data_IF_100307297511
#
_entry.id   IF_100307297511
#
_cell.length_a   1.000
_cell.length_b   1.000
_cell.length_c   1.000
_cell.angle_alpha   90.00
_cell.angle_beta   90.00
_cell.angle_gamma   90.00
#
_symmetry.space_group_name_H-M   'P 1'
#
loop_
_entity.id
_entity.type
_entity.pdbx_description
1 polymer ?
#
# COMPACT_ATOMS: atom_id res chain seq x y z
N UNK A 1 59.20 -24.67 -6.30
CA UNK A 1 58.34 -24.07 -7.55
C UNK A 1 59.06 -23.06 -8.23
N UNK A 2 59.12 -22.74 -9.56
CA UNK A 2 60.00 -22.00 -10.54
C UNK A 2 59.35 -20.68 -10.38
N UNK A 3 60.03 -19.21 -10.39
CA UNK A 3 59.24 -17.91 -10.49
C UNK A 3 58.39 -18.00 -11.38
N UNK A 4 57.75 -18.64 -12.16
CA UNK A 4 57.07 -18.78 -13.09
C UNK A 4 55.75 -19.22 -12.60
N UNK A 5 55.84 -20.28 -11.66
CA UNK A 5 54.89 -21.42 -11.03
C UNK A 5 53.80 -19.76 -10.08
N UNK A 6 54.74 -19.25 -9.51
CA UNK A 6 54.44 -18.14 -8.55
C UNK A 6 53.90 -17.01 -9.14
N UNK A 7 53.99 -16.81 -10.49
CA UNK A 7 53.33 -15.54 -10.64
C UNK A 7 52.25 -15.88 -11.72
N UNK A 8 51.81 -17.53 -11.79
CA UNK A 8 50.58 -17.60 -12.51
C UNK A 8 49.52 -18.05 -11.45
N UNK A 9 49.74 -18.76 -10.12
CA UNK A 9 49.02 -18.71 -9.24
C UNK A 9 48.63 -17.22 -8.50
N UNK A 10 49.45 -16.10 -8.83
CA UNK A 10 48.99 -15.03 -8.61
C UNK A 10 48.25 -14.38 -9.11
N UNK A 11 48.29 -14.38 -10.67
CA UNK A 11 47.05 -13.70 -11.57
C UNK A 11 46.19 -14.83 -11.51
N UNK A 12 46.03 -16.00 -11.30
CA UNK A 12 44.50 -16.70 -10.89
C UNK A 12 43.89 -16.04 -9.46
N UNK A 13 44.91 -16.07 -8.40
CA UNK A 13 44.20 -15.28 -7.04
C UNK A 13 43.88 -14.25 -7.55
N UNK A 14 44.31 -13.13 -8.53
CA UNK A 14 43.63 -12.13 -8.63
C UNK A 14 42.33 -12.11 -9.56
N UNK A 15 42.38 -13.30 -9.98
CA UNK A 15 41.42 -13.02 -11.39
C UNK A 15 39.69 -13.93 -10.43
N UNK A 16 40.33 -14.69 -9.45
CA UNK A 16 39.19 -15.50 -8.57
C UNK A 16 38.44 -14.25 -7.48
N UNK A 17 39.40 -13.53 -6.85
CA UNK A 17 38.99 -12.52 -6.01
C UNK A 17 38.22 -11.60 -6.75
N UNK A 18 38.55 -10.69 -8.06
CA UNK A 18 37.36 -9.78 -9.07
C UNK A 18 36.76 -10.70 -9.78
N UNK A 19 36.46 -12.28 -10.19
CA UNK A 19 35.20 -12.81 -10.01
C UNK A 19 34.50 -13.03 -8.97
N UNK A 20 34.81 -13.15 -7.84
CA UNK A 20 34.05 -12.81 -6.45
C UNK A 20 33.60 -11.87 -5.77
N UNK A 21 34.07 -10.83 -6.25
CA UNK A 21 33.80 -9.17 -6.37
C UNK A 21 32.44 -9.07 -7.21
N UNK A 22 33.00 -9.47 -8.64
CA UNK A 22 31.57 -9.18 -9.56
C UNK A 22 31.00 -9.45 -9.48
N UNK A 23 30.82 -11.15 -8.80
CA UNK A 23 29.68 -12.38 -8.19
C UNK A 23 28.66 -11.39 -7.20
N UNK A 24 29.54 -10.83 -5.91
CA UNK A 24 28.27 -9.54 -4.98
C UNK A 24 28.03 -9.00 -5.41
N UNK A 25 28.44 -8.06 -6.79
CA UNK A 25 27.73 -6.48 -7.11
C UNK A 25 26.96 -7.15 -7.48
N UNK A 26 26.38 -8.04 -8.91
CA UNK A 26 25.20 -8.77 -9.22
C UNK A 26 24.15 -9.23 -9.06
N UNK A 27 24.14 -9.04 -7.82
CA UNK A 27 22.62 -9.24 -7.30
C UNK A 27 22.01 -8.51 -6.46
N UNK A 28 22.16 -7.20 -6.81
CA UNK A 28 21.73 -6.21 -5.70
C UNK A 28 21.37 -4.85 -6.39
N UNK A 29 20.90 -4.94 -7.86
CA UNK A 29 21.12 -3.98 -9.14
C UNK A 29 19.41 -3.63 -9.00
N UNK A 30 18.85 -4.49 -9.17
CA UNK A 30 17.14 -4.45 -9.59
C UNK A 30 16.41 -4.22 -8.37
N UNK A 31 15.46 -3.32 -8.40
CA UNK A 31 14.10 -3.57 -7.34
C UNK A 31 13.85 -4.80 -6.99
N UNK A 32 12.86 -5.43 -6.55
CA UNK A 32 12.39 -6.68 -5.76
C UNK A 32 11.04 -6.65 -6.85
N UNK A 33 11.26 -7.37 -8.05
CA UNK A 33 9.39 -7.10 -8.50
C UNK A 33 8.87 -7.36 -7.55
N UNK A 34 6.97 -7.11 -8.11
CA UNK A 34 6.21 -7.68 -7.06
C UNK A 34 4.41 -7.96 -8.13
N UNK A 35 4.35 -9.12 -7.86
CA UNK A 35 3.37 -9.38 -8.71
C UNK A 35 1.45 -8.71 -8.63
N UNK A 36 2.12 -7.85 -7.28
CA UNK A 36 0.36 -7.21 -6.93
C UNK A 36 0.32 -6.18 -7.24
N UNK A 37 1.24 -5.28 -7.19
CA UNK A 37 0.82 -3.83 -7.58
C UNK A 37 2.34 -3.11 -7.79
N UNK A 38 2.30 -2.09 -8.82
CA UNK A 38 3.08 -1.34 -9.56
C UNK A 38 3.60 0.04 -8.79
N UNK A 39 5.16 0.47 -8.92
CA UNK A 39 5.39 1.70 -7.73
C UNK A 39 5.29 2.83 -8.93
N UNK A 40 4.49 3.67 -8.63
CA UNK A 40 4.82 4.92 -9.64
C UNK A 40 5.06 6.37 -8.42
N UNK A 41 5.99 6.74 -8.85
CA UNK A 41 6.97 7.71 -8.25
C UNK A 41 6.46 8.95 -8.51
N UNK A 42 5.55 9.89 -7.56
CA UNK A 42 5.54 11.13 -7.81
C UNK A 42 5.98 12.19 -7.48
N UNK A 43 7.10 11.49 -6.79
CA UNK A 43 8.49 12.26 -6.30
C UNK A 43 9.81 12.03 -5.97
N UNK A 44 10.91 12.38 -5.72
CA UNK A 44 11.62 11.50 -5.36
C UNK A 44 11.74 11.17 -4.08
N UNK A 45 11.92 9.76 -3.86
CA UNK A 45 11.68 9.43 -2.42
C UNK A 45 9.98 9.07 -1.88
N UNK A 46 9.27 9.05 -3.30
CA UNK A 46 7.83 9.48 -2.89
C UNK A 46 7.68 8.16 -3.81
N UNK A 47 6.68 7.04 -3.32
CA UNK A 47 5.85 6.16 -4.09
C UNK A 47 4.66 5.74 -3.56
N UNK A 48 3.53 5.62 -4.93
CA UNK A 48 2.14 5.08 -4.51
C UNK A 48 2.17 3.83 -4.92
N UNK A 49 1.88 2.69 -4.15
CA UNK A 49 1.66 1.47 -4.88
C UNK A 49 0.18 0.69 -5.70
N UNK A 50 0.36 1.07 -6.55
CA UNK A 50 -1.18 0.89 -7.51
C UNK A 50 -1.30 -0.81 -8.08
N UNK A 51 -2.25 -1.44 -7.42
CA UNK A 51 -2.88 -2.56 -7.84
C UNK A 51 -2.81 -2.60 -9.49
N UNK A 52 -2.37 -3.96 -9.60
CA UNK A 52 -2.01 -4.15 -10.86
C UNK A 52 -3.60 -4.88 -10.90
N UNK A 53 -3.94 -4.58 -13.07
CA UNK A 53 -4.80 -4.41 -13.02
C UNK A 53 -5.21 -6.07 -13.65
N UNK A 54 -3.88 -6.53 -13.73
CA UNK A 54 -3.34 -8.39 -14.03
C UNK A 54 -3.96 -9.01 -12.51
N UNK A 55 -4.72 -8.56 -11.64
CA UNK A 55 -4.75 -9.01 -10.61
C UNK A 55 -3.53 -9.46 -9.29
N UNK A 56 -3.78 -9.71 -8.44
CA UNK A 56 -2.60 -10.13 -7.12
C UNK A 56 -3.54 -9.60 -5.65
N UNK A 57 -2.46 -9.36 -4.56
CA UNK A 57 -2.82 -9.27 -3.54
C UNK A 57 -3.23 -7.88 -2.63
N UNK A 58 -2.97 -6.82 -3.71
CA UNK A 58 -2.71 -5.32 -3.39
C UNK A 58 -4.52 -4.78 -2.79
N UNK A 59 -5.19 -5.28 -3.70
CA UNK A 59 -6.67 -4.84 -3.77
C UNK A 59 -7.13 -3.16 -3.15
N UNK A 60 -6.16 -2.68 -2.63
CA UNK A 60 -6.42 -1.23 -2.52
C UNK A 60 -4.73 -0.71 -2.51
N UNK A 61 -4.56 0.55 -2.45
CA UNK A 61 -3.83 1.60 -2.47
C UNK A 61 -2.88 1.68 -1.35
N UNK A 62 -1.38 1.55 -1.44
CA UNK A 62 -0.53 1.64 -0.50
C UNK A 62 0.66 2.72 -0.92
N UNK A 63 1.67 3.33 0.00
CA UNK A 63 2.24 4.65 0.21
C UNK A 63 3.64 4.01 0.37
N UNK A 64 4.98 4.73 -0.17
CA UNK A 64 6.09 5.00 0.55
C UNK A 64 6.83 5.68 0.52
N UNK A 65 7.34 6.26 1.60
CA UNK A 65 7.81 7.35 1.67
C UNK A 65 9.43 7.48 2.59
N UNK A 66 10.58 7.97 1.77
CA UNK A 66 11.33 8.00 1.95
C UNK A 66 11.48 9.51 3.41
N UNK A 67 11.59 9.77 4.85
CA UNK A 67 12.30 10.95 4.85
C UNK A 67 13.32 10.74 4.99
N UNK A 68 13.88 9.76 5.17
CA UNK A 68 15.51 10.47 4.58
C UNK A 68 16.48 9.68 5.98
N UNK A 69 15.98 9.66 7.10
CA UNK A 69 16.60 8.94 8.21
C UNK A 69 15.39 8.03 8.71
N UNK A 70 13.61 8.09 8.16
CA UNK A 70 12.92 6.80 8.16
C UNK A 70 12.37 6.52 6.98
N UNK A 71 11.63 5.41 6.95
CA UNK A 71 11.00 4.73 6.01
C UNK A 71 9.54 4.17 6.13
N UNK A 72 8.79 4.83 5.67
CA UNK A 72 6.81 5.61 5.90
C UNK A 72 6.72 4.17 4.87
N UNK A 73 5.49 3.40 5.63
CA UNK A 73 4.38 2.88 4.63
C UNK A 73 2.84 3.66 4.83
N UNK A 74 2.51 3.54 4.01
CA UNK A 74 0.41 4.29 3.81
C UNK A 74 -0.16 2.86 4.11
N UNK A 75 -0.63 2.67 4.55
CA UNK A 75 -1.93 1.61 4.26
C UNK A 75 -1.53 0.22 3.76
N UNK A 76 -1.10 -0.89 4.49
CA UNK A 76 -0.10 -1.65 3.97
C UNK A 76 -0.79 -3.01 2.88
N UNK A 77 -2.30 -2.90 1.80
CA UNK A 77 -2.83 -3.71 1.89
C UNK A 77 -3.46 -4.83 2.47
N UNK A 78 -4.90 -5.61 2.51
CA UNK A 78 -5.24 -6.69 2.90
C UNK A 78 -4.46 -7.94 3.10
N UNK A 79 -3.62 -8.12 2.06
CA UNK A 79 -2.69 -9.46 2.41
C UNK A 79 -1.65 -9.25 2.55
N UNK A 80 -1.12 -9.74 3.60
CA UNK A 80 0.01 -10.29 3.92
C UNK A 80 1.08 -10.22 3.27
N UNK A 81 1.05 -11.35 1.65
CA UNK A 81 1.65 -11.08 0.97
C UNK A 81 2.38 -10.14 0.19
N UNK A 82 1.06 -9.60 0.01
CA UNK A 82 1.65 -8.29 -0.86
C UNK A 82 2.49 -6.99 -0.24
N UNK A 83 2.18 -7.02 1.45
CA UNK A 83 2.58 -6.44 1.86
C UNK A 83 4.29 -6.68 2.26
N UNK A 84 4.37 -7.50 2.42
CA UNK A 84 6.10 -8.14 2.15
C UNK A 84 6.83 -7.88 0.78
N UNK A 85 5.98 -7.85 0.16
CA UNK A 85 6.83 -7.36 -1.53
C UNK A 85 6.73 -6.08 -0.81
N UNK A 86 5.64 -4.74 -0.68
CA UNK A 86 5.98 -3.28 -0.33
C UNK A 86 6.96 -3.46 0.48
N UNK A 87 7.25 -4.26 1.70
CA UNK A 87 8.11 -4.18 2.54
C UNK A 87 9.53 -4.23 1.84
N UNK A 88 10.11 -5.19 1.04
CA UNK A 88 11.31 -5.33 0.31
C UNK A 88 11.42 -4.37 -0.42
N UNK A 89 10.69 -4.11 -1.35
CA UNK A 89 10.77 -2.72 -1.83
C UNK A 89 11.05 -1.73 -1.61
N UNK A 90 10.17 -1.10 -0.26
CA UNK A 90 10.54 -0.25 0.66
C UNK A 90 12.31 -0.07 1.56
N UNK A 91 12.63 -1.45 1.84
CA UNK A 91 13.32 -1.23 2.24
C UNK A 91 14.86 -1.53 1.62
N UNK A 92 14.21 -1.83 -0.03
CA UNK A 92 15.49 -1.73 -1.08
C UNK A 92 15.78 -0.05 -1.48
N UNK A 93 14.66 0.71 -1.62
CA UNK A 93 14.53 1.90 -1.93
C UNK A 93 15.27 2.60 -0.98
N UNK A 94 15.25 2.50 -0.50
CA UNK A 94 15.61 3.46 1.40
C UNK A 94 16.77 3.05 1.78
N UNK A 95 17.45 1.79 1.83
CA UNK A 95 18.27 1.29 2.29
C UNK A 95 18.61 1.40 3.39
N UNK A 96 16.98 0.68 3.99
CA UNK A 96 16.78 1.22 5.63
C UNK A 96 15.30 -0.04 5.52
N UNK A 97 15.49 -0.26 7.26
CA UNK A 97 14.25 -0.67 7.63
C UNK A 97 12.98 -0.03 7.58
N UNK A 98 12.01 -0.55 7.07
CA UNK A 98 10.50 0.30 7.67
C UNK A 98 10.30 0.61 9.20
N UNK A 99 10.55 1.59 9.22
CA UNK A 99 10.10 2.58 10.92
C UNK A 99 8.76 2.92 11.42
N UNK A 100 8.09 3.05 10.37
CA UNK A 100 6.81 3.62 10.90
C UNK A 100 6.02 3.17 9.20
N UNK A 101 4.46 2.83 9.90
CA UNK A 101 3.48 2.71 9.26
C UNK A 101 2.45 3.17 9.58
N UNK A 102 1.52 3.56 8.90
CA UNK A 102 0.33 4.62 8.91
C UNK A 102 -0.89 4.37 8.26
N UNK A 103 -1.80 4.38 9.21
CA UNK A 103 -3.33 3.81 8.58
C UNK A 103 -4.36 4.59 8.96
N UNK A 104 -4.48 5.43 7.96
CA UNK A 104 -5.48 6.59 6.94
C UNK A 104 -6.66 6.03 7.26
N UNK A 105 -7.18 5.27 6.97
CA UNK A 105 -8.86 4.32 7.05
C UNK A 105 -8.28 2.96 7.52
N UNK A 106 -9.49 2.96 8.85
CA UNK A 106 -10.07 1.73 9.42
C UNK A 106 -10.74 0.59 9.09
N UNK A 107 -10.85 0.38 7.66
CA UNK A 107 -11.36 -0.63 6.70
C UNK A 107 -9.95 -1.57 6.75
N UNK A 108 -10.51 -3.07 6.69
CA UNK A 108 -9.83 -4.38 6.32
C UNK A 108 -8.75 -4.20 5.59
N UNK A 109 -9.42 -3.39 4.17
CA UNK A 109 -8.36 -3.68 2.84
C UNK A 109 -7.40 -2.76 3.22
N UNK A 110 -7.33 -1.72 4.12
CA UNK A 110 -5.61 -0.73 3.89
C UNK A 110 -5.03 -1.56 5.19
N UNK A 111 -5.92 -2.33 6.37
CA UNK A 111 -5.04 -2.41 7.23
C UNK A 111 -4.43 -4.31 7.17
N UNK A 112 -4.87 -4.86 6.79
CA UNK A 112 -4.64 -6.78 7.15
C UNK A 112 -3.02 -7.07 6.59
N UNK A 113 -2.05 -5.96 6.31
CA UNK A 113 -0.88 -6.24 6.14
C UNK A 113 0.07 -5.98 7.39
N UNK A 114 -0.45 -4.60 8.29
CA UNK A 114 0.18 -4.37 9.19
C UNK A 114 0.98 -5.59 10.02
N UNK A 115 0.71 -7.01 9.97
CA UNK A 115 1.06 -7.82 10.86
C UNK A 115 2.76 -7.69 10.42
N UNK A 116 2.91 -7.50 8.77
CA UNK A 116 4.20 -7.88 8.53
C UNK A 116 5.55 -6.91 8.72
N UNK A 117 4.77 -5.68 9.43
CA UNK A 117 6.21 -4.78 9.93
C UNK A 117 6.07 -4.84 11.28
N UNK A 118 5.40 -5.59 12.11
CA UNK A 118 5.80 -5.48 13.85
C UNK A 118 6.89 -6.54 14.20
N UNK A 119 7.92 -6.68 14.89
CA UNK A 119 8.10 -5.47 15.77
C UNK A 119 9.30 -4.72 15.34
N UNK A 120 9.28 -4.31 13.89
CA UNK A 120 10.40 -3.26 13.45
C UNK A 120 10.00 -2.03 12.78
N UNK A 121 8.54 -2.01 13.16
CA UNK A 121 8.13 -0.25 12.97
C UNK A 121 6.84 0.22 13.83
N UNK A 122 6.81 1.13 13.95
CA UNK A 122 5.08 1.42 14.87
C UNK A 122 4.46 1.78 13.85
N UNK A 123 3.05 1.62 14.26
CA UNK A 123 1.53 1.39 13.59
C UNK A 123 1.23 2.90 14.02
N UNK A 124 0.86 3.60 13.13
CA UNK A 124 0.51 5.17 13.93
C UNK A 124 -1.35 4.60 13.20
N UNK A 125 -2.53 5.56 13.95
CA UNK A 125 -3.74 5.73 13.68
C UNK A 125 -4.02 7.34 13.65
N UNK A 126 -5.71 7.19 13.56
CA UNK A 126 -6.49 8.12 14.92
C UNK A 126 -6.81 7.41 15.66
N UNK A 127 -7.18 7.93 16.92
CA UNK A 127 -7.81 7.07 18.21
C UNK A 127 -9.28 6.56 17.34
N UNK A 128 -10.35 7.26 16.62
CA UNK A 128 -10.96 6.46 16.17
C UNK A 128 -10.97 5.12 15.26
N UNK A 129 -10.05 5.64 14.26
CA UNK A 129 -9.19 4.31 13.92
C UNK A 129 -9.22 2.97 14.29
N UNK A 130 -8.49 3.29 15.71
CA UNK A 130 -7.86 1.95 16.37
C UNK A 130 -9.07 1.27 16.88
N UNK A 131 -10.08 2.24 17.31
CA UNK A 131 -10.75 1.71 18.47
C UNK A 131 -11.78 1.25 17.32
N UNK A 132 -12.34 1.43 15.64
CA UNK A 132 -13.12 1.05 14.99
C UNK A 132 -12.76 -0.58 14.66
N UNK A 133 -11.05 -0.63 14.50
CA UNK A 133 -10.51 -1.66 14.07
C UNK A 133 -10.78 -2.87 15.17
N UNK A 134 -10.62 -2.30 16.68
CA UNK A 134 -10.78 -3.19 17.58
C UNK A 134 -12.08 -3.99 17.69
N UNK A 135 -13.31 -3.21 16.93
CA UNK A 135 -14.71 -3.76 17.31
C UNK A 135 -14.73 -4.71 16.16
N UNK A 136 -14.40 -3.91 14.72
CA UNK A 136 -14.92 -4.22 13.40
C UNK A 136 -13.98 -5.48 12.92
N UNK A 137 -12.55 -5.36 13.13
CA UNK A 137 -12.32 -6.24 11.74
C UNK A 137 -12.32 -7.57 12.06
N UNK A 138 -11.75 -8.68 13.57
CA UNK A 138 -12.38 -9.30 13.38
C UNK A 138 -13.61 -10.32 12.82
N UNK A 139 -14.35 -9.48 12.91
CA UNK A 139 -15.97 -9.36 12.61
C UNK A 139 -15.81 -9.66 10.89
N UNK A 140 -15.81 -8.33 10.57
CA UNK A 140 -15.91 -8.39 8.90
C UNK A 140 -14.58 -9.24 8.15
N UNK A 141 -13.91 -9.97 9.02
CA UNK A 141 -13.12 -10.99 8.24
C UNK A 141 -13.48 -11.67 8.48
N UNK A 142 -14.29 -12.58 9.39
CA UNK A 142 -14.62 -13.76 9.65
C UNK A 142 -15.95 -14.17 8.47
N UNK A 143 -16.61 -12.68 8.35
CA UNK A 143 -17.63 -12.35 7.75
C UNK A 143 -17.23 -12.75 6.18
N UNK A 144 -16.14 -12.16 6.06
CA UNK A 144 -15.83 -12.72 4.30
C UNK A 144 -15.25 -13.64 4.34
N UNK A 145 -14.74 -14.30 5.14
CA UNK A 145 -14.04 -15.89 5.08
C UNK A 145 -15.67 -17.12 4.77
N UNK A 146 -16.58 -16.35 5.57
CA UNK A 146 -17.94 -17.00 4.94
C UNK A 146 -18.23 -16.76 4.13
N UNK A 147 -18.79 -15.40 3.32
CA UNK A 147 -18.90 -14.97 2.09
C UNK A 147 -18.69 -15.00 0.92
N UNK A 148 -17.45 -14.49 0.84
CA UNK A 148 -16.29 -14.30 -0.05
C UNK A 148 -16.16 -15.66 -0.95
N UNK A 149 -15.98 -16.75 -0.64
CA UNK A 149 -15.82 -18.31 -1.14
C UNK A 149 -17.27 -18.56 -2.23
N UNK A 150 -18.42 -18.38 -1.52
CA UNK A 150 -20.07 -18.72 -2.29
C UNK A 150 -19.73 -17.38 -3.36
N UNK A 151 -19.29 -16.22 -3.19
CA UNK A 151 -19.55 -14.74 -3.95
C UNK A 151 -18.42 -14.86 -5.22
N UNK A 152 -17.07 -15.44 -5.13
CA UNK A 152 -16.29 -15.58 -5.70
C UNK A 152 -17.14 -17.15 -7.24
N UNK A 153 -17.49 -17.82 -6.54
CA UNK A 153 -18.18 -18.88 -7.36
C UNK A 153 -19.14 -18.13 -8.25
N UNK A 154 -20.26 -17.28 -7.61
CA UNK A 154 -21.09 -16.78 -8.45
C UNK A 154 -20.63 -15.87 -9.73
N UNK A 155 -19.29 -15.10 -9.22
CA UNK A 155 -18.69 -14.47 -10.20
C UNK A 155 -17.98 -15.07 -11.67
N UNK A 156 -17.71 -16.36 -11.04
CA UNK A 156 -16.92 -17.05 -12.16
C UNK A 156 -17.94 -17.94 -12.97
N UNK A 157 -19.28 -18.47 -12.38
CA UNK A 157 -20.43 -18.56 -13.04
C UNK A 157 -21.05 -17.91 -13.69
N UNK A 158 -20.45 -16.23 -13.75
CA UNK A 158 -21.57 -14.77 -14.33
C UNK A 158 -20.14 -14.97 -15.86
N UNK A 159 -19.26 -14.65 -15.26
CA UNK A 159 -17.76 -14.62 -16.21
C UNK A 159 -18.00 -15.39 -17.51
N UNK A 160 -18.42 -16.76 -17.27
CA UNK A 160 -17.95 -17.76 -18.53
C UNK A 160 -19.02 -16.72 -19.48
N UNK A 161 -20.09 -16.37 -19.00
CA UNK A 161 -21.33 -15.68 -20.12
C UNK A 161 -21.63 -14.19 -20.18
N UNK A 162 -20.47 -13.27 -19.65
CA UNK A 162 -20.19 -12.19 -19.51
C UNK A 162 -19.01 -11.70 -20.95
N UNK A 163 -19.86 -10.62 -21.42
CA UNK A 163 -19.36 -9.97 -22.68
C UNK A 163 -19.30 -8.17 -22.35
N UNK A 164 -18.37 -8.01 -22.96
CA UNK A 164 -17.69 -5.95 -22.88
C UNK A 164 -17.62 -6.40 -21.37
N UNK A 165 -17.96 -5.10 -20.86
CA UNK A 165 -17.40 -4.03 -20.01
C UNK A 165 -17.90 -5.15 -18.86
N UNK A 166 -19.17 -5.68 -18.52
CA UNK A 166 -19.82 -6.74 -17.59
C UNK A 166 -18.03 -7.77 -17.70
N UNK A 167 -17.96 -8.27 -18.91
CA UNK A 167 -16.80 -9.37 -18.46
C UNK A 167 -15.47 -8.85 -17.71
N UNK A 168 -15.00 -7.49 -18.25
CA UNK A 168 -14.13 -6.71 -17.36
C UNK A 168 -14.27 -6.34 -16.02
N UNK A 169 -15.34 -6.03 -15.52
CA UNK A 169 -15.80 -5.96 -14.14
C UNK A 169 -15.93 -7.31 -13.21
N UNK A 170 -16.28 -8.28 -13.83
CA UNK A 170 -16.63 -9.94 -13.33
C UNK A 170 -14.96 -9.84 -13.27
N UNK A 171 -14.13 -9.91 -13.90
CA UNK A 171 -12.75 -10.45 -14.15
C UNK A 171 -12.06 -10.00 -13.25
N UNK A 172 -12.06 -8.77 -12.82
CA UNK A 172 -11.66 -7.41 -11.38
C UNK A 172 -11.79 -8.53 -10.36
N UNK A 173 -13.12 -8.27 -10.18
CA UNK A 173 -14.04 -8.61 -8.92
C UNK A 173 -13.40 -10.17 -9.03
N UNK A 174 -13.57 -11.34 -9.77
CA UNK A 174 -12.97 -13.06 -9.72
C UNK A 174 -11.38 -12.44 -9.01
N UNK A 175 -10.72 -11.85 -9.91
CA UNK A 175 -9.59 -11.40 -9.16
C UNK A 175 -9.48 -11.12 -7.65
N UNK A 176 -9.81 -10.06 -7.31
CA UNK A 176 -9.83 -9.36 -5.91
C UNK A 176 -10.90 -10.92 -5.03
N UNK A 177 -11.53 -11.39 -5.27
CA UNK A 177 -11.97 -12.90 -4.27
C UNK A 177 -11.17 -13.78 -4.32
N UNK A 178 -10.62 -14.45 -5.34
CA UNK A 178 -9.21 -15.40 -5.38
C UNK A 178 -8.06 -15.17 -4.29
N UNK A 179 -8.17 -13.69 -4.56
CA UNK A 179 -6.79 -13.21 -3.78
C UNK A 179 -7.37 -13.29 -2.47
N UNK A 180 -8.01 -12.31 -1.71
CA UNK A 180 -8.73 -13.11 -0.43
C UNK A 180 -8.67 -14.45 -0.32
N UNK A 181 -9.40 -15.30 -0.90
CA UNK A 181 -9.71 -16.37 -0.54
C UNK A 181 -8.18 -17.28 -0.27
N UNK A 182 -7.12 -16.79 -0.75
CA UNK A 182 -5.43 -17.30 -0.84
C UNK A 182 -4.99 -16.68 0.45
N UNK A 183 -5.41 -14.80 0.65
CA UNK A 183 -4.84 -14.83 1.95
C UNK A 183 -5.46 -14.45 3.35
N UNK A 184 -6.58 -15.34 3.74
CA UNK A 184 -7.62 -15.80 4.77
C UNK A 184 -6.83 -16.22 5.66
N UNK A 185 -6.01 -17.34 5.33
CA UNK A 185 -5.22 -17.96 6.39
C UNK A 185 -4.02 -17.36 7.02
N UNK A 186 -3.47 -16.69 6.75
CA UNK A 186 -2.34 -15.37 6.84
C UNK A 186 -2.93 -14.51 8.02
N UNK A 187 -4.35 -13.78 7.69
CA UNK A 187 -4.64 -12.40 7.72
C UNK A 187 -5.07 -12.68 9.41
N UNK A 188 -4.36 -11.69 9.91
CA UNK A 188 -4.21 -11.53 11.58
C UNK A 188 -4.76 -9.98 12.25
N UNK A 189 -5.20 -9.45 13.10
CA UNK A 189 -5.35 -8.29 13.54
C UNK A 189 -4.41 -8.15 14.07
N UNK A 190 -4.20 -6.76 13.53
CA UNK A 190 -2.71 -6.06 14.26
C UNK A 190 -3.11 -4.00 14.32
N UNK A 191 -3.78 -4.06 15.55
CA UNK A 191 -3.99 -3.11 16.04
C UNK A 191 -2.22 -1.78 15.91
N UNK A 192 -2.70 -0.70 15.53
CA UNK A 192 -1.70 0.62 15.70
C UNK A 192 -1.70 0.57 17.31
N UNK A 193 -0.21 1.22 17.13
CA UNK A 193 0.70 1.20 18.83
C UNK A 193 0.13 2.56 19.40
N UNK A 194 0.32 3.50 18.31
CA UNK A 194 0.17 5.11 18.83
C UNK A 194 -0.99 5.37 18.00
N UNK A 195 -1.80 6.55 18.68
CA UNK A 195 -2.98 7.41 17.77
C UNK A 195 -2.44 8.50 18.16
N UNK A 196 -3.41 9.65 17.37
CA UNK A 196 -3.06 10.56 17.19
C UNK A 196 -4.60 11.24 17.23
N UNK A 197 -4.90 12.41 18.02
CA UNK A 197 -6.25 13.05 18.33
C UNK A 197 -6.08 14.93 17.04
N UNK A 198 -4.95 15.00 17.13
CA UNK A 198 -4.71 16.38 16.01
C UNK A 198 -3.72 16.38 15.19
N UNK A 199 -3.43 17.58 14.19
CA UNK A 199 -2.36 17.64 13.18
C UNK A 199 -1.03 17.28 14.26
N UNK A 200 -0.24 16.20 13.25
CA UNK A 200 1.00 15.70 13.91
C UNK A 200 1.88 16.19 12.24
N UNK A 201 3.43 16.75 12.80
CA UNK A 201 4.43 16.35 11.71
C UNK A 201 5.88 15.46 12.25
N UNK A 202 5.90 14.66 11.47
CA UNK A 202 7.09 14.28 11.76
C UNK A 202 8.06 14.24 10.91
N UNK A 203 9.75 14.57 11.62
CA UNK A 203 10.40 15.36 10.99
C UNK A 203 11.21 14.03 10.55
N UNK A 204 11.99 14.09 9.12
CA UNK A 204 12.86 13.59 8.80
C UNK A 204 14.00 14.40 7.94
N UNK A 205 15.19 13.54 8.00
CA UNK A 205 17.01 14.45 7.57
C UNK A 205 16.53 15.01 6.19
N UNK A 206 15.20 14.35 4.87
CA UNK A 206 15.54 14.94 3.42
C UNK A 206 13.89 15.30 3.56
N UNK A 207 12.96 14.86 4.16
CA UNK A 207 11.71 15.90 4.48
C UNK A 207 10.56 15.32 5.49
N UNK A 208 9.45 16.26 5.60
CA UNK A 208 9.04 16.16 7.02
C UNK A 208 7.06 15.57 6.17
N UNK A 209 6.81 15.02 7.14
CA UNK A 209 4.97 14.84 6.68
C UNK A 209 4.59 14.86 7.64
N UNK A 210 3.17 15.54 7.54
CA UNK A 210 2.29 15.91 8.65
C UNK A 210 0.90 15.08 8.32
N UNK A 211 0.63 14.06 9.02
CA UNK A 211 0.01 13.58 9.62
C UNK A 211 -1.16 14.62 9.81
N UNK A 212 -2.87 14.48 9.36
CA UNK A 212 -4.14 15.36 9.45
C UNK A 212 -4.98 14.62 9.70
N UNK A 213 -5.26 14.19 10.84
CA UNK A 213 -7.34 13.73 11.23
C UNK A 213 -7.93 14.65 10.41
N UNK A 214 -8.78 13.94 9.26
CA UNK A 214 -9.50 15.04 9.05
C UNK A 214 -11.18 14.43 9.67
N UNK A 215 -11.08 13.12 10.34
CA UNK A 215 -12.38 13.06 11.46
C UNK A 215 -13.36 11.60 10.35
N UNK A 216 -14.76 12.26 10.63
CA UNK A 216 -15.35 11.98 9.67
C UNK A 216 -15.98 12.21 8.23
N UNK A 217 -15.20 11.38 7.55
CA UNK A 217 -15.34 11.40 5.55
C UNK A 217 -16.02 10.41 5.09
N UNK A 218 -15.01 9.09 4.84
CA UNK A 218 -15.06 8.22 4.30
C UNK A 218 -15.56 7.20 4.82
N UNK A 219 -14.77 7.19 7.01
CA UNK A 219 -15.21 6.38 7.79
C UNK A 219 -15.17 7.37 9.25
N UNK A 220 -15.60 6.68 10.10
CA UNK A 220 -15.09 7.62 11.07
C UNK A 220 -13.60 7.99 11.66
N UNK A 221 -12.77 7.52 11.05
CA UNK A 221 -11.16 7.75 11.57
C UNK A 221 -10.67 8.09 10.67
N UNK A 222 -10.71 9.43 9.33
CA UNK A 222 -9.89 9.18 8.56
C UNK A 222 -9.18 10.29 8.52
N UNK A 223 -7.88 9.46 8.15
CA UNK A 223 -6.17 10.85 8.16
C UNK A 223 -6.09 10.80 6.87
N UNK A 224 -4.98 12.02 6.58
CA UNK A 224 -4.71 12.12 5.14
C UNK A 224 -3.07 12.33 5.87
N UNK A 225 -2.19 11.90 4.61
CA UNK A 225 -0.54 12.65 4.94
C UNK A 225 -0.47 13.74 3.84
N UNK A 226 -0.18 14.59 4.20
CA UNK A 226 0.60 16.33 3.29
C UNK A 226 2.03 16.13 3.40
N UNK A 227 2.65 15.78 2.50
CA UNK A 227 3.99 16.63 1.35
C UNK A 227 3.94 17.46 1.54
N UNK A 228 4.38 18.79 2.73
CA UNK A 228 4.02 20.46 1.83
C UNK A 228 4.96 20.73 0.76
N UNK A 229 6.19 20.34 0.71
CA UNK A 229 7.68 20.69 0.19
C UNK A 229 7.62 20.07 -1.04
N UNK A 230 6.82 18.68 -1.16
CA UNK A 230 6.25 18.26 -2.71
C UNK A 230 5.31 18.49 -3.57
N UNK A 231 4.14 19.08 -2.82
CA UNK A 231 2.76 19.30 -2.50
C UNK A 231 1.66 18.01 -3.23
N UNK A 232 2.67 17.03 -2.27
CA UNK A 232 1.95 15.63 -2.41
C UNK A 232 0.48 15.37 -0.97
N UNK A 233 -0.39 15.16 -1.30
CA UNK A 233 -1.36 14.51 -0.03
C UNK A 233 -1.74 13.02 -0.59
N UNK A 234 -1.17 12.01 0.43
CA UNK A 234 -2.05 10.96 0.19
C UNK A 234 -3.35 10.90 1.30
N UNK A 235 -4.52 10.49 0.39
CA UNK A 235 -5.62 11.01 0.86
C UNK A 235 -6.30 9.52 1.20
N UNK A 236 -5.67 8.29 1.16
CA UNK A 236 -6.25 6.88 0.97
C UNK A 236 -7.81 6.78 -0.04
N UNK A 237 -8.78 6.20 0.27
CA UNK A 237 -10.47 6.48 0.34
C UNK A 237 -11.23 7.68 0.46
N UNK A 238 -10.39 8.59 1.02
CA UNK A 238 -11.05 10.21 1.01
C UNK A 238 -11.59 10.79 -0.51
N UNK A 239 -11.21 10.48 -1.51
CA UNK A 239 -11.18 11.03 -2.71
C UNK A 239 -11.21 9.49 -3.69
N UNK A 240 -12.60 9.86 -4.28
CA UNK A 240 -13.10 8.67 -5.61
C UNK A 240 -12.78 9.26 -6.63
N UNK A 241 -12.34 9.33 -7.68
CA UNK A 241 -12.07 9.90 -8.99
C UNK A 241 -12.95 8.98 -10.28
N UNK A 242 -14.38 9.96 -10.46
CA UNK A 242 -15.51 9.55 -11.66
C UNK A 242 -16.33 8.33 -11.01
N UNK A 243 -15.97 8.46 -9.72
CA UNK A 243 -17.63 7.62 -9.64
C UNK A 243 -17.84 7.99 -7.44
N UNK A 244 -18.97 7.43 -7.32
CA UNK A 244 -19.37 8.08 -6.32
C UNK A 244 -18.89 7.38 -4.80
N UNK A 245 -18.18 8.26 -3.82
CA UNK A 245 -17.63 7.82 -2.23
C UNK A 245 -18.60 6.41 -1.96
N UNK A 246 -17.90 5.59 -1.30
CA UNK A 246 -18.51 4.54 -0.37
C UNK A 246 -18.41 5.51 0.66
N UNK A 247 -19.51 5.86 1.24
CA UNK A 247 -20.36 6.48 2.73
C UNK A 247 -20.94 5.08 3.91
N UNK A 248 -20.68 4.13 3.59
CA UNK A 248 -21.57 3.01 4.50
C UNK A 248 -21.37 3.45 6.04
N UNK A 249 -19.87 3.63 6.53
CA UNK A 249 -19.64 4.10 7.47
C UNK A 249 -18.91 5.98 8.01
N UNK A 250 -19.69 6.08 6.94
CA UNK A 250 -19.14 7.78 6.13
C UNK A 250 -19.77 8.91 6.82
N UNK A 251 -19.80 10.22 6.15
CA UNK A 251 -20.64 11.00 6.56
C UNK A 251 -20.48 12.30 5.17
N UNK A 252 -21.51 12.45 4.44
CA UNK A 252 -21.31 13.33 2.86
C UNK A 252 -21.01 14.55 3.62
N UNK A 253 -21.50 15.29 4.74
CA UNK A 253 -20.84 17.00 4.47
C UNK A 253 -19.41 16.79 5.01
N UNK A 254 -19.34 16.01 6.18
CA UNK A 254 -18.18 15.79 6.73
C UNK A 254 -16.85 15.89 5.52
N UNK A 255 -17.16 14.27 4.41
CA UNK A 255 -16.36 14.25 3.39
C UNK A 255 -16.09 15.81 2.57
N UNK A 256 -17.06 16.47 2.59
CA UNK A 256 -17.14 17.41 1.91
C UNK A 256 -16.43 18.34 2.45
N UNK A 257 -16.15 18.67 3.75
CA UNK A 257 -15.72 19.36 4.92
C UNK A 257 -14.12 19.05 4.30
N UNK A 258 -13.62 17.61 4.54
CA UNK A 258 -12.80 16.82 4.23
C UNK A 258 -12.42 17.49 2.84
N UNK A 259 -12.26 17.31 2.01
CA UNK A 259 -11.81 17.72 0.60
C UNK A 259 -11.73 19.15 0.75
N UNK A 260 -12.28 19.89 0.77
CA UNK A 260 -12.24 21.40 1.05
C UNK A 260 -10.74 21.74 1.89
N UNK A 261 -10.55 20.76 2.96
CA UNK A 261 -9.47 21.31 3.89
C UNK A 261 -8.22 20.48 2.59
N UNK A 262 -8.28 19.50 2.29
CA UNK A 262 -7.81 18.65 1.13
C UNK A 262 -7.00 20.26 0.37
N UNK A 263 -7.96 20.72 -0.29
CA UNK A 263 -7.71 21.38 -1.41
C UNK A 263 -6.94 22.86 -0.66
N UNK A 264 -7.24 23.33 0.32
CA UNK A 264 -6.86 24.50 1.10
C UNK A 264 -5.31 23.82 1.37
N UNK A 265 -4.95 22.21 1.32
CA UNK A 265 -2.81 22.33 1.46
C UNK A 265 -2.59 22.62 0.03
N UNK A 266 -3.52 22.90 -1.24
CA UNK A 266 -2.98 23.39 -2.35
C UNK A 266 -2.09 22.22 -3.01
N UNK A 267 -2.15 21.62 -2.77
CA UNK A 267 -1.88 19.54 -3.45
C UNK A 267 -1.40 19.93 -5.03
N UNK A 268 -0.02 19.82 -5.79
CA UNK A 268 -0.23 19.59 -7.06
C UNK A 268 -0.95 18.85 -7.78
N UNK A 269 -1.10 18.54 -9.33
CA UNK A 269 -2.30 17.49 -9.65
C UNK A 269 -1.71 16.00 -9.82
N UNK A 270 -2.11 15.30 -9.52
CA UNK A 270 -1.29 13.79 -9.51
C UNK A 270 -0.47 13.16 -10.96
N UNK A 271 0.56 13.26 -10.90
CA UNK A 271 1.36 12.92 -12.00
C UNK A 271 1.36 11.26 -12.09
N UNK A 272 0.36 10.32 -11.35
CA UNK A 272 0.04 9.13 -11.34
C UNK A 272 -1.02 8.45 -12.03
N UNK A 273 -1.37 7.83 -12.47
CA UNK A 273 -2.58 7.52 -13.90
C UNK A 273 -3.51 6.57 -12.60
N UNK A 274 -4.49 7.32 -13.20
CA UNK A 274 -5.82 7.04 -12.51
C UNK A 274 -5.96 5.20 -12.75
N UNK A 275 -5.54 4.47 -12.99
CA UNK A 275 -5.26 3.16 -12.81
C UNK A 275 -5.96 2.67 -11.19
N UNK A 276 -7.00 2.02 -11.92
CA UNK A 276 -7.83 1.18 -10.89
C UNK A 276 -8.68 1.54 -9.51
N UNK A 277 -10.12 2.11 -10.11
CA UNK A 277 -10.78 2.46 -9.04
C UNK A 277 -10.69 1.20 -8.01
N UNK A 278 -10.16 1.78 -6.24
CA UNK A 278 -10.17 1.05 -4.78
C UNK A 278 -12.51 0.79 -4.34
N UNK A 279 -12.63 -0.34 -5.26
CA UNK A 279 -13.79 -0.95 -5.15
C UNK A 279 -14.91 0.06 -6.33
N UNK A 280 -15.82 -1.13 -7.06
CA UNK A 280 -16.95 -1.02 -7.83
C UNK A 280 -17.30 0.35 -8.40
N UNK A 281 -17.56 0.29 -9.77
CA UNK A 281 -18.22 1.07 -10.31
C UNK A 281 -19.41 0.39 -10.81
N UNK A 282 -20.39 1.33 -11.28
CA UNK A 282 -21.60 1.60 -12.12
C UNK A 282 -21.38 3.02 -12.97
N UNK A 283 -21.03 2.48 -14.15
CA UNK A 283 -21.04 4.23 -14.88
C UNK A 283 -22.83 4.21 -15.27
N UNK A 284 -22.95 5.39 -15.76
CA UNK A 284 -23.39 6.42 -16.49
C UNK A 284 -23.08 6.67 -17.59
N UNK A 285 -23.50 6.76 -18.71
CA UNK A 285 -23.38 7.40 -20.05
C UNK A 285 -24.50 8.99 -19.86
N UNK A 286 -23.20 10.04 -19.91
CA UNK A 286 -24.06 11.00 -20.51
C UNK A 286 -25.50 11.86 -20.02
#
# INVERSE_FOLDING_TARGET
MSAGSKTILFLLLILMIFFMLSFSFAGRDALPESRHFTLEKPAEGVYAAIHNDLGGFAICKAGNIDLGDRTVILDPFICPTAARDLKRQAEFLTGRPVSLVLNLDPHSDPIGGNQVFIPGAVIISTANARAYIETHFQKDLDTQKETVPGELKIVQDRLIRASGIERFELALRESEYKALVDAFPEIEMTLPDMTIEGPMTIHGSKRNIVLVPVGRGHTTGDMIVSLPGDRIVFMSDELFVKRHPYLGDGDPESLLSSLKRILALNPRPSPCRDTVPSEGRIRYER
#
